data_IF_925505173824
#
_entry.id   IF_925505173824
#
_cell.length_a   1.000
_cell.length_b   1.000
_cell.length_c   1.000
_cell.angle_alpha   90.00
_cell.angle_beta   90.00
_cell.angle_gamma   90.00
#
_symmetry.space_group_name_H-M   'P 1'
#
loop_
_entity.id
_entity.type
_entity.pdbx_description
1 polymer ?
#
# COMPACT_ATOMS: atom_id res chain seq x y z
N UNK A 1 -24.81 -23.33 21.21
CA UNK A 1 -23.89 -22.37 20.81
C UNK A 1 -24.37 -21.11 20.38
N UNK A 2 -23.99 -20.03 20.82
CA UNK A 2 -25.10 -18.86 20.75
C UNK A 2 -24.94 -18.16 18.97
N UNK A 3 -26.14 -18.40 18.57
CA UNK A 3 -26.45 -17.74 17.17
C UNK A 3 -24.91 -16.74 16.42
N UNK A 4 -24.43 -15.46 18.02
CA UNK A 4 -23.72 -14.64 17.75
C UNK A 4 -22.26 -15.03 17.02
N UNK A 5 -22.05 -16.23 17.70
CA UNK A 5 -20.55 -16.58 17.51
C UNK A 5 -20.54 -17.64 15.92
N UNK A 6 -21.91 -18.13 15.24
CA UNK A 6 -21.83 -18.53 14.02
C UNK A 6 -21.91 -17.06 13.02
N UNK A 7 -22.43 -16.18 13.10
CA UNK A 7 -22.35 -14.90 12.14
C UNK A 7 -21.25 -14.18 12.22
N UNK A 8 -20.18 -14.30 13.40
CA UNK A 8 -18.71 -13.78 13.36
C UNK A 8 -18.51 -14.96 13.05
N UNK A 9 -18.46 -16.02 12.36
CA UNK A 9 -17.29 -17.02 11.70
C UNK A 9 -17.78 -16.56 10.58
N UNK A 10 -18.80 -16.69 10.01
CA UNK A 10 -19.13 -16.55 8.67
C UNK A 10 -18.86 -15.48 8.52
N UNK A 11 -18.68 -13.87 8.68
CA UNK A 11 -18.25 -13.02 8.21
C UNK A 11 -16.55 -12.92 8.33
N UNK A 12 -16.10 -13.82 8.81
CA UNK A 12 -14.38 -13.63 8.90
C UNK A 12 -13.94 -14.64 7.60
N UNK A 13 -14.84 -15.75 7.48
CA UNK A 13 -14.76 -16.22 6.34
C UNK A 13 -14.87 -15.81 4.99
N UNK A 14 -15.73 -14.45 5.32
CA UNK A 14 -16.23 -13.79 4.08
C UNK A 14 -15.05 -12.37 3.59
N UNK A 15 -14.88 -12.14 5.03
CA UNK A 15 -13.42 -10.83 4.75
C UNK A 15 -12.32 -11.58 4.18
N UNK A 16 -11.88 -12.59 4.98
CA UNK A 16 -10.47 -13.70 4.00
C UNK A 16 -10.73 -14.41 2.86
N UNK A 17 -11.94 -14.63 2.26
CA UNK A 17 -11.98 -15.09 1.07
C UNK A 17 -12.34 -13.72 0.14
N UNK A 18 -12.61 -12.74 0.70
CA UNK A 18 -12.73 -11.07 -0.19
C UNK A 18 -11.27 -10.31 -0.33
N UNK A 19 -11.02 -10.23 0.89
CA UNK A 19 -9.75 -9.35 0.60
C UNK A 19 -8.08 -10.08 1.49
N UNK A 20 -8.78 -11.56 2.36
CA UNK A 20 -7.41 -11.98 3.06
C UNK A 20 -7.04 -11.79 4.07
N UNK A 21 -7.59 -10.83 4.44
CA UNK A 21 -7.71 -10.31 6.03
C UNK A 21 -8.07 -11.03 6.80
N UNK A 22 -7.13 -12.11 7.85
CA UNK A 22 -7.27 -12.53 9.36
C UNK A 22 -7.49 -12.00 10.06
N UNK A 23 -8.50 -12.19 10.73
CA UNK A 23 -9.62 -11.64 11.92
C UNK A 23 -9.44 -12.89 13.00
N UNK A 24 -8.95 -12.42 14.04
CA UNK A 24 -8.45 -13.20 15.16
C UNK A 24 -10.06 -13.44 15.71
N UNK A 25 -10.23 -14.37 16.58
CA UNK A 25 -11.78 -15.19 17.20
C UNK A 25 -12.22 -14.10 18.41
N UNK A 26 -10.78 -13.05 18.95
CA UNK A 26 -11.18 -12.27 19.80
C UNK A 26 -11.46 -10.75 19.25
N UNK A 27 -12.15 -10.93 17.90
CA UNK A 27 -12.14 -9.73 17.29
C UNK A 27 -13.47 -9.00 17.30
N UNK A 28 -14.45 -9.05 17.94
CA UNK A 28 -15.81 -9.38 17.78
C UNK A 28 -16.00 -7.77 17.61
N UNK A 29 -15.47 -7.16 18.77
CA UNK A 29 -15.41 -5.68 19.36
C UNK A 29 -15.14 -4.45 17.67
N UNK A 30 -13.94 -5.28 17.56
CA UNK A 30 -13.66 -4.30 16.77
C UNK A 30 -14.74 -4.58 15.28
N UNK A 31 -15.29 -5.37 14.71
CA UNK A 31 -16.24 -5.54 13.94
C UNK A 31 -17.56 -4.92 14.30
N UNK A 32 -17.80 -4.94 15.47
CA UNK A 32 -18.85 -3.63 16.03
C UNK A 32 -18.59 -2.53 15.87
N UNK A 33 -17.34 -2.35 16.11
CA UNK A 33 -17.25 -0.55 16.16
C UNK A 33 -17.12 -0.50 14.73
N UNK A 34 -16.10 -1.13 13.95
CA UNK A 34 -16.22 -0.55 12.41
C UNK A 34 -16.93 -0.30 11.38
N UNK A 35 -18.22 -1.25 11.90
CA UNK A 35 -19.63 -1.38 10.62
C UNK A 35 -20.21 -0.87 11.25
N UNK A 36 -20.97 -0.39 12.26
CA UNK A 36 -21.61 0.07 13.18
C UNK A 36 -22.31 1.02 12.33
N UNK A 37 -21.22 2.44 12.04
CA UNK A 37 -22.04 3.39 10.92
C UNK A 37 -22.68 2.87 9.82
N UNK A 38 -21.90 2.01 8.82
CA UNK A 38 -22.06 1.26 7.59
C UNK A 38 -23.84 0.53 8.04
N UNK A 39 -23.68 -0.12 8.90
CA UNK A 39 -25.16 -1.41 9.02
C UNK A 39 -26.41 -0.48 9.24
N UNK A 40 -25.81 0.87 10.26
CA UNK A 40 -27.23 1.74 10.24
C UNK A 40 -27.24 2.73 8.87
N UNK A 41 -26.46 3.19 8.37
CA UNK A 41 -26.72 3.89 6.81
C UNK A 41 -27.41 2.93 5.56
N UNK A 42 -26.85 1.19 6.18
CA UNK A 42 -27.64 0.11 5.18
C UNK A 42 -29.02 -0.22 6.26
N UNK A 43 -29.15 -0.07 6.97
CA UNK A 43 -30.39 -0.16 7.94
C UNK A 43 -30.46 -2.06 7.73
N UNK A 44 -28.89 -2.51 8.04
CA UNK A 44 -28.69 -4.16 8.76
C UNK A 44 -28.41 -4.16 10.55
N UNK A 45 -29.25 -5.24 10.02
CA UNK A 45 -29.78 -4.88 12.12
C UNK A 45 -28.84 -6.13 12.71
N UNK A 46 -28.46 -7.16 11.84
CA UNK A 46 -27.58 -8.17 12.61
C UNK A 46 -26.18 -8.21 11.69
N UNK A 47 -25.04 -9.21 11.76
CA UNK A 47 -23.59 -9.32 11.64
C UNK A 47 -24.49 -10.27 10.13
N UNK A 48 -24.94 -11.64 10.99
CA UNK A 48 -25.49 -12.67 10.04
C UNK A 48 -26.44 -11.85 8.68
N UNK A 49 -27.28 -10.92 8.98
CA UNK A 49 -28.01 -10.17 7.68
C UNK A 49 -27.02 -9.48 7.08
N UNK A 50 -25.81 -8.96 7.33
CA UNK A 50 -24.89 -8.03 6.18
C UNK A 50 -24.60 -9.15 5.31
N UNK A 51 -23.79 -10.43 6.30
CA UNK A 51 -23.14 -11.58 5.21
C UNK A 51 -24.19 -12.08 4.55
N UNK A 52 -25.69 -12.28 4.59
CA UNK A 52 -26.59 -12.91 3.95
C UNK A 52 -26.67 -11.66 2.44
N UNK A 53 -27.02 -10.38 2.89
CA UNK A 53 -27.20 -9.38 1.89
C UNK A 53 -25.61 -9.32 0.86
N UNK A 54 -24.31 -9.34 1.33
CA UNK A 54 -23.28 -9.20 0.48
C UNK A 54 -23.70 -10.41 -0.30
N UNK A 55 -23.91 -11.75 0.27
CA UNK A 55 -23.78 -13.06 -0.93
C UNK A 55 -24.90 -12.53 -1.22
N UNK A 56 -26.35 -12.23 -1.18
CA UNK A 56 -27.27 -12.38 -2.25
C UNK A 56 -27.61 -11.18 -3.51
N UNK A 57 -26.74 -9.74 -2.81
CA UNK A 57 -26.76 -8.95 -3.39
C UNK A 57 -25.23 -8.40 -3.87
N UNK A 58 -24.59 -9.11 -5.21
CA UNK A 58 -22.86 -8.82 -5.42
C UNK A 58 -22.85 -7.75 -5.72
N UNK A 59 -23.76 -7.26 -6.66
CA UNK A 59 -23.52 -5.68 -7.46
C UNK A 59 -23.99 -4.51 -6.41
N UNK A 60 -24.90 -4.53 -5.16
CA UNK A 60 -24.86 -3.61 -4.52
C UNK A 60 -23.98 -2.72 -4.31
N UNK A 61 -22.36 -2.95 -4.19
CA UNK A 61 -21.32 -1.94 -3.40
C UNK A 61 -21.41 -2.35 -2.60
N UNK A 62 -21.88 -3.09 -1.58
CA UNK A 62 -21.60 -3.47 0.23
C UNK A 62 -20.61 -3.92 0.06
N UNK A 63 -20.00 -5.04 -0.44
CA UNK A 63 -19.05 -5.79 -0.28
C UNK A 63 -17.59 -4.66 0.01
N UNK A 64 -17.70 -4.01 -0.96
CA UNK A 64 -16.62 -3.08 -1.29
C UNK A 64 -16.57 -2.07 0.07
N UNK A 65 -17.98 -1.69 0.73
CA UNK A 65 -18.14 -0.75 1.61
C UNK A 65 -17.49 -1.27 2.82
N UNK A 66 -17.85 -3.00 3.18
CA UNK A 66 -17.32 -3.53 4.26
C UNK A 66 -15.79 -3.80 4.06
N UNK A 67 -15.31 -4.08 3.00
CA UNK A 67 -14.19 -4.13 3.10
C UNK A 67 -13.48 -2.81 3.40
N UNK A 68 -13.82 -1.73 2.69
CA UNK A 68 -13.19 -0.41 3.17
C UNK A 68 -13.04 0.13 5.11
N UNK A 69 -14.07 -0.30 5.38
CA UNK A 69 -14.87 -0.07 6.82
C UNK A 69 -13.85 -0.68 7.43
N UNK A 70 -13.43 -2.42 7.29
CA UNK A 70 -12.46 -3.26 7.64
C UNK A 70 -10.99 -3.07 7.53
N UNK A 71 -10.57 -2.67 6.60
CA UNK A 71 -9.07 -2.22 6.52
C UNK A 71 -8.66 -1.38 7.63
N UNK A 72 -7.36 -1.47 7.96
CA UNK A 72 -6.74 -0.33 8.59
C UNK A 72 -5.93 0.55 8.00
N UNK A 73 -5.80 1.69 8.07
CA UNK A 73 -5.26 2.59 6.47
C UNK A 73 -4.01 3.94 7.20
N UNK A 74 -3.52 2.51 8.09
CA UNK A 74 -2.82 3.30 8.92
C UNK A 74 -1.19 3.63 8.31
N UNK A 75 -0.86 4.99 7.77
CA UNK A 75 0.65 5.00 7.21
C UNK A 75 1.04 6.28 7.50
N UNK A 76 2.72 6.51 7.41
CA UNK A 76 3.11 8.02 8.04
C UNK A 76 3.75 8.42 6.29
N UNK A 77 4.28 9.72 6.36
CA UNK A 77 5.29 10.37 5.47
C UNK A 77 6.71 9.59 6.07
N UNK A 78 7.62 9.15 5.07
CA UNK A 78 8.78 8.53 5.48
C UNK A 78 8.87 7.17 6.26
N UNK A 79 7.99 6.67 6.30
CA UNK A 79 7.71 5.48 7.44
C UNK A 79 9.06 5.17 7.93
N UNK A 80 9.54 4.90 8.45
CA UNK A 80 10.81 4.18 9.17
C UNK A 80 12.56 4.75 8.54
N UNK A 81 11.83 5.64 7.71
CA UNK A 81 12.81 6.57 6.92
C UNK A 81 14.10 6.14 6.54
N UNK A 82 14.72 4.61 6.52
CA UNK A 82 15.98 3.99 6.28
C UNK A 82 15.39 3.76 4.74
N UNK A 83 14.01 2.88 4.89
CA UNK A 83 13.87 2.55 2.77
C UNK A 83 14.01 3.62 2.25
N UNK A 84 13.75 5.09 2.17
CA UNK A 84 13.64 6.23 1.28
C UNK A 84 15.54 6.41 1.13
N UNK A 85 16.31 6.40 2.35
CA UNK A 85 17.53 6.70 2.15
C UNK A 85 18.47 5.81 1.10
N UNK A 86 17.60 4.15 1.72
CA UNK A 86 18.15 3.26 1.26
C UNK A 86 18.03 3.07 -0.79
N UNK A 87 16.67 3.68 -1.21
CA UNK A 87 16.12 4.08 -2.66
C UNK A 87 17.05 5.10 -3.02
N UNK A 88 17.27 6.53 -2.31
CA UNK A 88 18.58 7.15 -2.69
C UNK A 88 19.68 6.84 -3.37
N UNK A 89 20.43 6.10 -1.82
CA UNK A 89 21.80 6.30 -2.36
C UNK A 89 22.28 4.88 -2.26
N UNK A 90 21.45 3.99 -2.73
CA UNK A 90 21.76 2.32 -3.21
C UNK A 90 21.02 2.19 -4.51
N UNK A 91 19.78 1.82 -4.13
CA UNK A 91 19.08 1.46 -5.26
C UNK A 91 18.98 1.81 -6.49
N UNK A 92 18.84 3.46 -6.64
CA UNK A 92 18.23 3.65 -8.28
C UNK A 92 19.84 4.11 -8.33
N UNK A 93 20.56 4.43 -7.85
CA UNK A 93 22.02 4.31 -8.51
C UNK A 93 22.17 3.06 -9.14
N UNK A 94 22.09 1.92 -8.65
CA UNK A 94 22.19 0.89 -9.76
C UNK A 94 21.03 0.56 -10.44
N UNK A 95 19.91 0.52 -10.01
CA UNK A 95 18.69 0.16 -11.07
C UNK A 95 19.32 1.12 -12.57
N UNK A 96 19.93 2.05 -12.51
CA UNK A 96 20.26 3.23 -13.01
C UNK A 96 21.60 2.82 -14.16
N UNK A 97 22.58 2.49 -13.66
CA UNK A 97 23.51 1.95 -13.80
C UNK A 97 22.88 0.55 -14.71
N UNK A 98 22.17 -0.48 -14.35
CA UNK A 98 21.69 -2.00 -14.99
C UNK A 98 21.17 -1.94 -15.74
N UNK A 99 20.08 -0.62 -16.24
CA UNK A 99 19.48 -0.19 -17.08
C UNK A 99 19.34 1.24 -17.89
N UNK A 100 20.74 1.93 -18.00
CA UNK A 100 20.75 3.43 -18.80
C UNK A 100 19.99 3.44 -19.56
N UNK A 101 19.22 4.77 -19.11
CA UNK A 101 17.87 5.48 -20.35
C UNK A 101 16.79 4.97 -20.50
N UNK A 102 16.73 3.81 -19.59
CA UNK A 102 15.27 3.23 -19.08
C UNK A 102 14.60 3.72 -18.26
N UNK A 103 13.13 4.16 -18.42
CA UNK A 103 11.67 4.48 -17.34
C UNK A 103 12.16 3.83 -16.22
N UNK A 104 12.36 3.63 -14.93
CA UNK A 104 12.45 3.16 -13.75
C UNK A 104 10.48 3.26 -13.76
N UNK A 105 10.36 2.14 -13.17
CA UNK A 105 8.88 2.08 -12.90
C UNK A 105 8.59 1.17 -11.14
N UNK A 106 8.46 2.28 -10.25
CA UNK A 106 8.05 1.41 -9.00
C UNK A 106 6.52 0.88 -8.33
N UNK A 107 6.17 0.13 -7.81
CA UNK A 107 4.99 -0.50 -7.56
C UNK A 107 5.15 0.26 -5.95
N UNK A 108 4.35 0.78 -4.98
CA UNK A 108 3.79 1.00 -3.77
C UNK A 108 2.88 0.18 -3.72
N UNK A 109 2.38 -0.98 -3.38
CA UNK A 109 1.28 -1.89 -3.16
C UNK A 109 0.97 -1.65 -1.14
N UNK A 110 -0.75 -1.34 -1.24
CA UNK A 110 -1.64 -0.81 -0.49
C UNK A 110 -1.27 0.27 -0.03
N UNK A 111 -0.87 1.00 -1.16
CA UNK A 111 -0.78 2.65 -0.79
C UNK A 111 -1.49 3.37 0.18
N UNK A 112 -2.58 2.93 0.95
CA UNK A 112 -3.75 3.24 1.95
C UNK A 112 -3.80 4.92 1.82
N UNK A 113 -3.64 6.13 2.55
CA UNK A 113 -3.78 7.46 1.91
C UNK A 113 -2.78 7.97 1.24
N UNK A 114 -2.11 7.34 0.32
CA UNK A 114 -1.08 8.02 -0.97
C UNK A 114 0.50 8.44 0.35
N UNK A 115 0.70 8.52 1.42
CA UNK A 115 1.82 9.12 1.64
C UNK A 115 3.10 8.29 1.71
N UNK A 116 3.09 7.38 1.42
CA UNK A 116 3.88 6.31 0.97
C UNK A 116 4.14 6.54 -0.78
N UNK A 117 3.14 6.70 -1.81
CA UNK A 117 3.82 6.58 -3.16
C UNK A 117 4.18 8.48 -3.20
N UNK A 118 4.08 9.33 -2.62
CA UNK A 118 4.57 10.62 -2.42
C UNK A 118 5.59 10.94 -1.62
N UNK A 119 6.09 10.36 -0.99
CA UNK A 119 6.99 10.20 -0.14
C UNK A 119 8.28 9.33 -1.15
N UNK A 120 8.01 8.52 -2.04
CA UNK A 120 8.62 7.96 -3.06
C UNK A 120 8.72 9.11 -4.03
N UNK A 121 7.68 9.67 -4.48
CA UNK A 121 8.15 10.81 -5.46
C UNK A 121 9.12 11.86 -5.48
N UNK A 122 8.45 12.65 -3.83
CA UNK A 122 9.68 13.60 -3.65
C UNK A 122 10.51 12.68 -3.17
N UNK A 123 11.20 11.62 -2.69
CA UNK A 123 12.81 11.52 -2.81
C UNK A 123 13.32 10.99 -4.43
N UNK A 124 12.45 10.56 -5.27
CA UNK A 124 13.10 10.50 -6.46
C UNK A 124 13.48 12.00 -7.12
N UNK A 125 12.33 12.94 -6.55
CA UNK A 125 12.42 14.86 -6.70
C UNK A 125 13.92 14.82 -6.20
N UNK A 126 14.09 14.67 -4.74
CA UNK A 126 15.49 15.16 -4.05
C UNK A 126 16.69 13.83 -4.97
N UNK A 127 16.45 13.29 -5.65
CA UNK A 127 17.43 12.46 -6.29
C UNK A 127 17.76 13.01 -7.55
N UNK A 128 16.93 13.52 -8.41
CA UNK A 128 17.22 14.21 -9.37
C UNK A 128 17.67 15.34 -9.52
N UNK A 129 17.52 16.15 -8.40
CA UNK A 129 18.16 17.39 -7.81
C UNK A 129 19.80 17.19 -8.09
N UNK A 130 20.06 16.61 -6.82
CA UNK A 130 21.15 15.87 -6.37
C UNK A 130 22.20 15.30 -7.83
N UNK A 131 21.85 14.80 -8.94
CA UNK A 131 22.23 13.55 -9.80
C UNK A 131 21.51 14.11 -11.04
N UNK A 132 21.96 15.42 -11.35
CA UNK A 132 21.20 16.61 -12.98
C UNK A 132 21.17 15.26 -13.76
N UNK A 133 20.23 15.02 -14.50
CA UNK A 133 20.18 13.79 -15.61
C UNK A 133 20.83 12.57 -15.52
N UNK A 134 20.59 12.30 -14.26
CA UNK A 134 20.69 10.24 -14.65
C UNK A 134 19.21 9.64 -14.52
N UNK A 135 18.31 10.12 -14.51
CA UNK A 135 16.83 9.85 -14.75
C UNK A 135 16.42 10.31 -16.12
N UNK A 136 16.60 10.68 -17.09
CA UNK A 136 16.65 10.93 -18.69
C UNK A 136 15.14 10.69 -18.94
N UNK A 137 14.92 9.39 -18.63
CA UNK A 137 13.51 8.51 -19.34
C UNK A 137 12.55 8.43 -18.22
N UNK A 138 12.69 9.74 -17.10
CA UNK A 138 11.77 9.84 -15.95
C UNK A 138 11.42 8.44 -14.83
N UNK A 139 10.71 8.51 -14.08
CA UNK A 139 10.23 7.37 -13.20
C UNK A 139 8.73 7.60 -13.08
N UNK A 140 8.28 6.06 -13.02
CA UNK A 140 6.45 6.03 -12.84
C UNK A 140 6.25 5.28 -11.12
N UNK A 141 5.48 5.96 -10.70
CA UNK A 141 5.31 5.01 -9.60
C UNK A 141 3.48 4.42 -9.68
N UNK A 142 3.20 3.53 -9.82
CA UNK A 142 1.96 2.76 -9.47
C UNK A 142 1.36 2.70 -8.27
N UNK A 143 0.97 3.14 -7.69
CA UNK A 143 0.24 2.86 -6.28
C UNK A 143 -0.75 2.25 -6.26
N UNK A 144 -1.29 1.17 -5.51
CA UNK A 144 -2.07 0.47 -5.60
C UNK A 144 -3.12 0.45 -4.03
N UNK A 145 -4.27 0.23 -4.34
CA UNK A 145 -5.11 0.00 -3.03
C UNK A 145 -6.47 -0.93 -3.12
N UNK A 146 -6.61 -1.17 -2.13
CA UNK A 146 -8.25 -1.88 -2.14
C UNK A 146 -9.25 -1.22 -2.11
N UNK A 147 -9.02 0.20 -1.24
CA UNK A 147 -10.34 0.94 -1.26
C UNK A 147 -10.14 2.03 -2.41
N UNK A 148 -11.58 2.11 -3.22
CA UNK A 148 -11.66 2.95 -4.04
C UNK A 148 -12.15 4.12 -3.36
N UNK A 149 -12.37 4.35 -2.56
CA UNK A 149 -12.96 5.62 -1.41
C UNK A 149 -11.60 6.52 -1.12
N UNK A 150 -10.48 5.68 -0.75
CA UNK A 150 -9.49 5.84 -0.20
C UNK A 150 -8.12 6.33 -1.34
N UNK A 151 -8.48 5.79 -2.78
CA UNK A 151 -7.50 5.86 -3.68
C UNK A 151 -7.94 7.08 -4.27
N UNK A 152 -9.73 7.78 -4.26
CA UNK A 152 -9.82 8.59 -4.81
C UNK A 152 -9.42 9.97 -3.93
N UNK A 153 -9.13 10.38 -2.32
CA UNK A 153 -8.68 11.15 -1.50
C UNK A 153 -7.03 10.78 -2.16
N UNK A 154 -6.39 9.59 -2.09
CA UNK A 154 -4.85 10.06 -2.50
C UNK A 154 -4.55 11.09 -4.04
N UNK A 155 -5.87 10.79 -5.13
CA UNK A 155 -5.31 11.60 -6.43
C UNK A 155 -5.53 13.34 -5.56
N UNK A 156 -6.62 13.68 -4.93
CA UNK A 156 -6.69 15.00 -4.63
C UNK A 156 -5.51 15.13 -4.13
N UNK A 157 -4.51 14.22 -3.07
CA UNK A 157 -3.42 14.48 -2.72
C UNK A 157 -3.67 15.72 -1.47
N UNK A 158 -4.48 15.87 -1.01
CA UNK A 158 -4.86 16.97 0.01
C UNK A 158 -4.68 16.38 1.40
N UNK A 159 -3.97 16.62 2.37
CA UNK A 159 -3.70 16.67 3.61
C UNK A 159 -4.34 17.29 4.96
N UNK A 160 -4.49 17.20 5.73
CA UNK A 160 -4.79 18.10 7.00
C UNK A 160 -3.34 18.02 8.20
N UNK A 161 -3.50 19.02 8.92
CA UNK A 161 -2.83 19.21 9.66
C UNK A 161 -2.07 17.86 10.27
N UNK A 162 -2.52 16.91 11.36
CA UNK A 162 -2.44 15.59 11.77
C UNK A 162 -1.71 14.71 10.94
N UNK A 163 -2.47 14.56 9.89
CA UNK A 163 -1.85 14.00 8.48
C UNK A 163 0.22 14.42 8.03
N UNK A 164 0.32 16.20 7.99
CA UNK A 164 0.96 16.63 7.96
C UNK A 164 2.49 16.54 9.22
N UNK A 165 1.65 16.66 10.47
CA UNK A 165 2.19 16.85 11.38
C UNK A 165 3.45 15.41 11.82
N UNK A 166 3.30 14.53 11.04
CA UNK A 166 3.90 13.62 11.32
C UNK A 166 4.74 13.00 10.28
N UNK A 167 6.29 12.90 10.39
CA UNK A 167 6.96 12.08 9.58
C UNK A 167 7.72 13.14 8.31
N UNK A 168 6.84 14.32 8.07
CA UNK A 168 7.67 14.86 6.51
C UNK A 168 7.95 16.39 7.79
N UNK A 169 9.85 16.68 7.35
CA UNK A 169 10.13 17.75 7.60
C UNK A 169 9.36 19.00 7.25
N UNK A 170 9.69 20.88 7.90
CA UNK A 170 9.68 21.89 7.21
C UNK A 170 10.15 21.96 6.10
N UNK A 171 10.91 21.68 5.91
CA UNK A 171 11.88 21.89 4.38
C UNK A 171 10.88 21.13 3.44
N UNK A 172 10.55 19.71 3.85
CA UNK A 172 9.77 19.04 2.58
C UNK A 172 8.64 19.65 2.29
N UNK A 173 7.88 19.82 3.37
CA UNK A 173 6.76 20.55 3.20
C UNK A 173 6.40 21.81 2.47
N UNK A 174 7.13 22.75 2.37
CA UNK A 174 7.46 24.27 1.90
C UNK A 174 7.81 23.59 0.14
N UNK A 175 8.82 22.82 -0.21
CA UNK A 175 9.10 22.31 -1.21
C UNK A 175 8.08 21.82 -1.76
N UNK A 176 7.38 20.70 -1.66
CA UNK A 176 6.54 19.96 -2.37
C UNK A 176 5.13 20.07 -1.64
N UNK A 177 4.61 21.02 -1.10
CA UNK A 177 2.91 21.21 -1.12
C UNK A 177 3.09 22.83 -0.79
N UNK A 178 1.89 22.81 -1.40
CA UNK A 178 0.84 23.98 -1.41
C UNK A 178 -0.41 24.18 0.15
N UNK A 179 -0.24 25.58 0.48
CA UNK A 179 -1.25 25.75 1.64
C UNK A 179 -2.87 26.28 0.22
N UNK A 180 -3.64 25.25 0.54
CA UNK A 180 -4.71 25.26 0.43
C UNK A 180 -5.76 25.65 0.94
N UNK A 181 -6.29 25.81 2.42
CA UNK A 181 -6.68 26.57 3.30
C UNK A 181 -6.09 26.06 4.78
N UNK A 182 -6.52 27.14 5.55
CA UNK A 182 -5.98 27.06 6.63
C UNK A 182 -5.76 25.95 7.62
N UNK A 183 -4.96 24.90 7.92
CA UNK A 183 -4.57 23.18 8.28
C UNK A 183 -4.87 22.50 6.79
N UNK A 184 -4.41 23.20 6.10
CA UNK A 184 -4.86 21.84 5.00
C UNK A 184 -3.88 22.12 3.55
N UNK A 185 -3.28 20.69 3.92
CA UNK A 185 -2.09 21.55 1.97
C UNK A 185 -2.47 20.13 1.52
N UNK A 186 -1.58 20.95 -0.12
CA UNK A 186 -1.97 19.77 -1.17
C UNK A 186 -0.57 19.58 -1.46
N UNK A 187 -0.04 18.49 -2.21
CA UNK A 187 0.58 18.13 -2.84
C UNK A 187 1.18 18.60 -4.11
N UNK A 188 2.32 19.16 -4.27
CA UNK A 188 2.37 19.78 -5.62
C UNK A 188 2.15 18.96 -6.67
N UNK A 189 1.66 19.62 -8.41
CA UNK A 189 1.27 18.99 -9.57
C UNK A 189 2.50 18.14 -9.83
N UNK A 190 3.77 18.82 -9.78
CA UNK A 190 5.15 17.90 -10.36
C UNK A 190 5.51 16.56 -9.47
N UNK A 191 4.94 16.26 -8.04
CA UNK A 191 5.32 15.44 -7.33
C UNK A 191 3.86 14.54 -7.69
N UNK A 192 2.90 15.21 -8.06
CA UNK A 192 1.12 14.10 -8.19
C UNK A 192 1.54 13.12 -9.09
N UNK A 193 2.14 14.13 -10.87
CA UNK A 193 2.11 13.44 -11.91
C UNK A 193 2.53 12.42 -12.71
N UNK A 194 3.99 11.95 -11.15
CA UNK A 194 5.10 10.79 -10.96
C UNK A 194 4.13 9.83 -10.63
N UNK A 195 2.86 9.92 -10.14
CA UNK A 195 2.40 9.06 -9.04
C UNK A 195 0.72 8.41 -9.37
N UNK A 196 0.63 7.00 -10.49
CA UNK A 196 -0.91 6.65 -10.63
C UNK A 196 -1.24 5.66 -9.84
N UNK A 197 -2.51 5.86 -9.29
CA UNK A 197 -3.19 5.31 -8.59
C UNK A 197 -4.39 4.31 -9.48
N UNK A 198 -4.17 3.18 -8.83
CA UNK A 198 -5.05 1.79 -9.51
C UNK A 198 -5.79 1.58 -7.94
N UNK A 199 -7.54 0.86 -8.47
CA UNK A 199 -7.71 -0.04 -7.29
C UNK A 199 -7.11 -1.17 -8.01
N UNK A 200 -6.25 -2.20 -6.65
CA UNK A 200 -6.14 -3.41 -7.02
C UNK A 200 -6.12 -4.20 -5.76
N UNK A 201 -6.90 -5.62 -5.82
CA UNK A 201 -6.66 -6.77 -4.71
C UNK A 201 -5.26 -7.57 -4.46
N UNK A 202 -4.73 -7.25 -3.65
CA UNK A 202 -3.26 -8.12 -3.74
C UNK A 202 -3.89 -9.73 -3.84
N UNK A 203 -4.97 -10.40 -3.78
CA UNK A 203 -5.09 -11.77 -3.76
C UNK A 203 -5.43 -11.68 -5.32
N UNK A 204 -5.64 -11.30 -6.41
CA UNK A 204 -5.86 -10.95 -8.03
C UNK A 204 -4.67 -11.02 -8.50
N UNK A 205 -4.68 -11.47 -10.06
CA UNK A 205 -3.74 -11.90 -11.09
C UNK A 205 -2.92 -10.49 -11.33
N UNK A 206 -1.40 -10.64 -11.45
CA UNK A 206 -0.79 -9.09 -11.40
C UNK A 206 -0.13 -9.28 -12.62
N UNK A 207 -0.87 -10.05 -13.66
CA UNK A 207 -0.31 -10.00 -15.45
C UNK A 207 -0.93 -8.04 -15.86
N UNK A 208 -2.13 -7.77 -15.18
CA UNK A 208 -2.31 -6.49 -15.96
C UNK A 208 -1.29 -4.90 -15.28
N UNK A 209 -0.46 -5.67 -14.34
CA UNK A 209 0.68 -4.37 -13.59
C UNK A 209 2.04 -4.15 -14.37
N UNK A 210 2.43 -5.29 -15.25
CA UNK A 210 3.53 -5.24 -15.88
C UNK A 210 4.46 -5.77 -15.14
N UNK A 211 5.80 -4.93 -15.31
CA UNK A 211 6.92 -5.10 -14.50
C UNK A 211 7.72 -3.95 -14.00
N UNK A 212 7.98 -3.96 -13.17
CA UNK A 212 8.52 -3.02 -12.38
C UNK A 212 10.15 -3.56 -11.70
N UNK A 213 10.94 -2.25 -11.29
CA UNK A 213 12.48 -2.22 -10.98
C UNK A 213 11.97 -2.73 -9.23
N UNK A 214 11.02 -2.10 -8.83
CA UNK A 214 11.11 -1.48 -7.20
C UNK A 214 9.90 -2.00 -7.04
N UNK A 215 9.44 -2.93 -5.64
CA UNK A 215 8.38 -2.77 -5.80
C UNK A 215 8.55 -2.31 -3.70
N UNK A 216 7.61 -1.96 -3.56
CA UNK A 216 7.36 -1.76 -2.04
C UNK A 216 5.89 -2.36 -1.78
N UNK A 217 6.05 -3.00 -0.61
CA UNK A 217 5.19 -4.06 0.12
C UNK A 217 4.98 -3.75 1.24
N UNK A 218 4.26 -2.76 2.24
CA UNK A 218 5.30 -2.56 3.83
C UNK A 218 3.99 -2.49 4.89
N UNK A 219 3.66 -3.21 5.53
CA UNK A 219 3.19 -3.14 6.59
C UNK A 219 1.80 -3.80 6.43
N UNK A 220 1.99 -4.58 4.96
CA UNK A 220 0.26 -5.21 5.00
C UNK A 220 0.44 -6.80 4.71
N UNK A 221 1.52 -7.43 4.63
CA UNK A 221 1.12 -8.70 5.09
C UNK A 221 1.50 -9.46 6.02
N UNK A 222 1.14 -8.35 7.23
CA UNK A 222 1.02 -8.78 8.55
C UNK A 222 -0.41 -9.13 8.60
N UNK A 223 -1.73 -8.69 7.49
CA UNK A 223 -3.04 -9.39 7.76
C UNK A 223 -2.90 -10.62 6.84
N UNK A 224 -2.18 -11.47 6.14
CA UNK A 224 -2.25 -12.45 5.63
C UNK A 224 -1.95 -13.26 5.91
N UNK A 225 -2.77 -14.95 6.04
CA UNK A 225 -1.92 -16.15 6.33
C UNK A 225 -0.69 -16.20 6.16
N UNK A 226 0.04 -17.09 6.32
CA UNK A 226 1.36 -17.49 6.02
C UNK A 226 1.44 -18.16 4.66
N UNK A 227 0.32 -18.42 4.11
CA UNK A 227 0.19 -19.44 3.20
C UNK A 227 -0.40 -18.30 1.77
N UNK A 228 -1.23 -17.36 2.15
CA UNK A 228 -1.43 -16.34 1.44
C UNK A 228 -0.43 -15.03 1.06
N UNK A 229 0.22 -14.92 2.19
CA UNK A 229 1.85 -13.88 2.12
C UNK A 229 2.57 -14.96 1.40
N UNK A 230 3.14 -16.23 1.10
CA UNK A 230 4.02 -16.40 0.18
C UNK A 230 3.68 -16.51 -0.89
N UNK A 231 2.02 -16.96 -1.35
CA UNK A 231 1.74 -16.75 -2.36
C UNK A 231 1.89 -15.40 -2.90
N UNK A 232 1.20 -14.03 -2.32
CA UNK A 232 2.03 -12.65 -2.82
C UNK A 232 3.04 -12.53 -2.79
N UNK A 233 4.22 -12.96 -2.11
CA UNK A 233 5.50 -12.74 -2.39
C UNK A 233 6.01 -13.58 -3.47
N UNK A 234 5.66 -14.35 -4.13
CA UNK A 234 5.86 -15.13 -5.36
C UNK A 234 5.36 -14.65 -6.52
N UNK A 235 3.77 -14.19 -6.75
CA UNK A 235 3.18 -13.54 -7.14
C UNK A 235 3.69 -11.96 -7.60
N UNK A 236 4.45 -11.04 -6.17
CA UNK A 236 5.55 -10.03 -6.45
C UNK A 236 6.52 -10.09 -7.55
N UNK A 237 7.39 -11.90 -6.66
CA UNK A 237 8.88 -11.72 -7.50
C UNK A 237 8.53 -11.48 -9.33
N UNK A 238 7.26 -12.46 -9.43
CA UNK A 238 7.00 -12.34 -11.37
C UNK A 238 6.51 -11.21 -11.52
N UNK A 239 6.84 -10.02 -10.32
CA UNK A 239 6.20 -8.64 -11.38
C UNK A 239 8.11 -8.02 -11.27
N UNK A 240 8.50 -8.42 -10.77
CA UNK A 240 9.97 -7.23 -10.51
C UNK A 240 10.89 -7.77 -11.90
N UNK A 241 11.56 -7.00 -12.53
CA UNK A 241 12.36 -7.53 -13.55
C UNK A 241 13.59 -8.02 -12.32
N UNK A 242 14.50 -9.23 -13.68
CA UNK A 242 15.96 -9.96 -13.18
C UNK A 242 16.32 -8.36 -12.21
N UNK A 243 17.04 -8.49 -11.17
CA UNK A 243 17.79 -8.13 -9.95
C UNK A 243 16.85 -6.76 -9.67
N UNK A 244 15.83 -6.45 -9.87
CA UNK A 244 14.89 -5.77 -9.37
C UNK A 244 14.73 -5.44 -7.31
N UNK A 245 14.38 -4.81 -6.47
CA UNK A 245 14.24 -4.94 -5.06
C UNK A 245 13.04 -4.94 -4.75
N UNK A 246 12.90 -5.40 -3.74
CA UNK A 246 11.52 -5.63 -2.30
C UNK A 246 12.17 -5.34 -1.40
N UNK A 247 11.25 -3.80 -1.18
CA UNK A 247 11.21 -3.54 0.51
C UNK A 247 9.85 -3.96 0.68
N UNK A 248 10.18 -4.61 2.50
CA UNK A 248 8.92 -4.73 3.07
C UNK A 248 8.93 -3.50 4.65
N UNK A 249 7.74 -3.91 5.53
CA UNK A 249 7.93 -3.25 6.84
C UNK A 249 9.19 -3.49 7.47
N UNK A 250 9.63 -2.35 8.57
CA UNK A 250 10.35 -3.04 9.20
C UNK A 250 10.47 -3.80 9.90
N UNK A 251 8.99 -4.67 10.87
CA UNK A 251 8.78 -5.45 11.49
C UNK A 251 8.36 -7.47 10.31
N UNK A 252 8.59 -7.01 9.11
CA UNK A 252 7.97 -8.14 8.22
C UNK A 252 9.50 -9.01 7.91
N UNK A 253 9.55 -10.02 7.76
CA UNK A 253 10.82 -10.95 7.26
C UNK A 253 10.22 -11.85 6.30
N UNK A 254 10.78 -12.30 5.39
CA UNK A 254 10.65 -13.05 3.93
C UNK A 254 10.71 -14.44 4.32
N UNK A 255 10.02 -15.22 4.74
CA UNK A 255 10.34 -16.54 5.08
C UNK A 255 10.15 -17.63 3.75
N UNK A 256 10.72 -18.58 3.71
CA UNK A 256 10.32 -19.79 2.79
C UNK A 256 10.28 -19.12 1.10
N UNK A 257 11.28 -18.69 0.86
CA UNK A 257 11.51 -18.25 -0.85
C UNK A 257 12.87 -17.14 -1.01
N UNK A 258 13.84 -18.66 -0.18
CA UNK A 258 15.24 -18.58 -0.65
C UNK A 258 16.07 -18.52 -2.29
N UNK A 259 14.96 -19.23 -2.95
CA UNK A 259 15.07 -19.00 -4.30
C UNK A 259 14.94 -18.10 -5.05
N UNK A 260 13.65 -17.40 -4.48
CA UNK A 260 13.30 -15.93 -5.32
C UNK A 260 14.21 -14.58 -5.00
N UNK A 261 14.25 -14.68 -3.80
CA UNK A 261 15.12 -13.57 -3.53
C UNK A 261 16.14 -13.86 -2.25
N UNK A 262 16.90 -13.07 -2.69
CA UNK A 262 18.44 -12.61 -1.79
C UNK A 262 18.13 -12.00 -0.49
N UNK A 263 18.59 -11.83 0.13
CA UNK A 263 18.47 -11.10 1.29
C UNK A 263 19.65 -10.02 1.03
N UNK A 264 19.37 -8.48 0.86
CA UNK A 264 20.88 -7.78 1.12
C UNK A 264 20.48 -7.03 2.23
N UNK A 265 21.28 -6.87 3.02
CA UNK A 265 21.57 -5.94 4.15
C UNK A 265 21.72 -4.08 3.54
N UNK A 266 21.01 -3.58 4.67
CA UNK A 266 21.53 -2.21 4.53
C UNK A 266 21.59 -1.48 6.12
N UNK A 267 22.46 -0.49 5.91
CA UNK A 267 22.58 0.73 7.01
C UNK A 267 21.52 1.67 7.22
N UNK A 268 20.22 1.84 8.41
CA UNK A 268 19.94 0.04 8.57
C UNK A 268 18.83 -1.05 7.82
N UNK A 269 18.75 -1.47 8.33
CA UNK A 269 17.29 -2.30 7.31
C UNK A 269 18.08 -3.67 6.39
N UNK A 270 16.87 -4.29 5.78
CA UNK A 270 16.99 -5.02 4.66
C UNK A 270 16.06 -4.97 4.15
N UNK A 271 16.14 -5.03 2.66
CA UNK A 271 15.71 -5.45 1.59
C UNK A 271 15.58 -6.71 0.97
N UNK A 272 15.02 -7.01 -0.53
CA UNK A 272 15.37 -8.30 -0.99
C UNK A 272 15.33 -8.16 -2.59
N UNK A 273 16.26 -8.58 -2.98
CA UNK A 273 16.70 -8.51 -4.69
C UNK A 273 15.96 -9.61 -4.92
N UNK A 274 15.37 -9.73 -6.65
CA UNK A 274 14.92 -10.84 -7.29
C UNK A 274 16.15 -11.33 -7.80
N UNK A 275 15.97 -12.95 -7.37
CA UNK A 275 17.26 -13.64 -7.85
C UNK A 275 16.80 -14.10 -9.63
#
# INVERSE_FOLDING_TARGET
MSTGNLDFDQFRVFLEKACGILLGENKQYLVSSRLNKLMEQQSIKSLGELVQRIQTQPRSGLREQVVDAMTTNETLWFRDTYPFEVLKNKVLPEQIKASPGQRLRIWSAACSSGQEPYSLSMSIDEFERANPSQLKSGVQIVATDLSGLMLNNCKTGEYDSLAIGRGLSPDRLQRFFDVKSPGRWVVKTPIKSRVEFRSFNLLDSYSALGKFDIVFCRNVLIYFSAEVKKDILLRIHGTLKPGGYLFLGASEALNGLPDHYQMVQCSPGIIYKAK
#
